data_IF_573219918543
#
_entry.id   IF_573219918543
#
_cell.length_a   1.000
_cell.length_b   1.000
_cell.length_c   1.000
_cell.angle_alpha   90.00
_cell.angle_beta   90.00
_cell.angle_gamma   90.00
#
_symmetry.space_group_name_H-M   'P 1'
#
loop_
_entity.id
_entity.type
_entity.pdbx_description
1 polymer ?
#
# COMPACT_ATOMS: atom_id res chain seq x y z
N UNK A 1 -13.99 8.32 20.05
CA UNK A 1 -14.93 6.95 20.33
C UNK A 1 -14.03 6.11 21.38
N UNK A 2 -14.51 5.72 22.69
CA UNK A 2 -13.82 5.46 23.85
C UNK A 2 -13.74 3.54 23.32
N UNK A 3 -11.65 3.65 23.66
CA UNK A 3 -10.89 2.17 22.80
C UNK A 3 -12.11 0.97 23.48
N UNK A 4 -12.80 0.69 22.66
CA UNK A 4 -12.91 -0.76 23.44
C UNK A 4 -11.83 -1.54 23.21
N UNK A 5 -11.36 -1.92 23.95
CA UNK A 5 -10.40 -3.38 24.59
C UNK A 5 -11.04 -4.29 24.10
N UNK A 6 -10.58 -5.00 22.89
CA UNK A 6 -10.79 -6.44 22.61
C UNK A 6 -10.38 -7.42 23.65
N UNK A 7 -10.91 -8.09 24.01
CA UNK A 7 -10.70 -9.43 25.00
C UNK A 7 -10.45 -10.36 24.27
N UNK A 8 -9.22 -11.18 24.14
CA UNK A 8 -9.25 -12.58 24.11
C UNK A 8 -10.45 -13.50 24.10
N UNK A 9 -11.15 -13.79 23.21
CA UNK A 9 -11.81 -14.74 23.06
C UNK A 9 -13.36 -14.33 22.65
N UNK A 10 -12.91 -12.79 21.91
CA UNK A 10 -14.13 -11.87 21.48
C UNK A 10 -14.08 -12.17 20.05
N UNK A 11 -15.24 -12.36 19.17
CA UNK A 11 -15.40 -12.43 17.84
C UNK A 11 -14.76 -11.05 17.19
N UNK A 12 -14.16 -11.16 15.95
CA UNK A 12 -14.17 -10.15 14.97
C UNK A 12 -14.33 -10.65 13.37
N UNK A 13 -15.33 -9.23 13.08
CA UNK A 13 -15.89 -9.53 11.68
C UNK A 13 -14.78 -8.91 11.30
N UNK A 14 -13.88 -9.65 9.07
CA UNK A 14 -13.35 -8.53 8.66
C UNK A 14 -14.32 -8.70 7.22
N UNK A 15 -13.81 -7.38 6.72
CA UNK A 15 -14.45 -7.13 5.54
C UNK A 15 -14.05 -6.91 4.86
N UNK A 16 -13.54 -8.02 3.57
CA UNK A 16 -12.79 -8.24 2.40
C UNK A 16 -11.47 -9.52 2.90
N UNK A 17 -11.56 -10.20 2.06
CA UNK A 17 -10.63 -11.33 1.88
C UNK A 17 -9.34 -11.17 0.82
N UNK A 18 -8.87 -10.10 0.46
CA UNK A 18 -7.77 -9.65 0.21
C UNK A 18 -6.39 -9.68 1.32
N UNK A 19 -5.00 -9.90 0.25
CA UNK A 19 -3.83 -9.68 1.41
C UNK A 19 -3.56 -9.39 2.24
N UNK A 20 -3.92 -7.90 2.56
CA UNK A 20 -4.60 -7.12 3.83
C UNK A 20 -5.19 -7.83 5.33
N UNK A 21 -6.60 -8.34 4.75
CA UNK A 21 -7.50 -9.14 5.01
C UNK A 21 -7.23 -10.39 5.80
N UNK A 22 -7.00 -11.47 5.12
CA UNK A 22 -5.62 -11.95 5.20
C UNK A 22 -5.18 -12.48 6.50
N UNK A 23 -4.32 -11.27 6.29
CA UNK A 23 -2.69 -11.01 7.22
C UNK A 23 -3.34 -10.87 8.26
N UNK A 24 -4.14 -9.77 8.55
CA UNK A 24 -5.15 -9.30 9.83
C UNK A 24 -5.68 -10.82 10.34
N UNK A 25 -6.55 -11.76 9.64
CA UNK A 25 -6.99 -12.55 10.03
C UNK A 25 -6.15 -13.77 10.82
N UNK A 26 -5.25 -13.82 10.20
CA UNK A 26 -4.42 -14.68 10.41
C UNK A 26 -3.80 -14.02 11.89
N UNK A 27 -3.39 -12.65 11.63
CA UNK A 27 -2.57 -11.94 13.30
C UNK A 27 -3.62 -12.54 14.47
N UNK A 28 -5.19 -12.02 14.07
CA UNK A 28 -6.38 -12.24 14.98
C UNK A 28 -6.34 -13.44 15.31
N UNK A 29 -6.35 -14.47 14.50
CA UNK A 29 -6.74 -15.88 15.20
C UNK A 29 -5.41 -16.32 15.86
N UNK A 30 -4.30 -15.70 15.60
CA UNK A 30 -3.14 -16.61 16.17
C UNK A 30 -3.03 -15.62 17.84
N UNK A 31 -4.02 -14.34 18.01
CA UNK A 31 -4.04 -13.95 19.12
C UNK A 31 -5.18 -14.59 20.14
N UNK A 32 -5.54 -15.93 19.49
CA UNK A 32 -7.23 -16.00 20.39
C UNK A 32 -8.60 -15.48 19.73
N UNK A 33 -8.12 -14.52 19.27
CA UNK A 33 -9.57 -13.93 18.57
C UNK A 33 -10.38 -15.33 17.35
N UNK A 34 -11.91 -14.79 17.37
CA UNK A 34 -12.72 -15.75 16.98
C UNK A 34 -13.00 -15.11 15.45
N UNK A 35 -12.42 -14.90 14.65
CA UNK A 35 -12.28 -14.47 12.99
C UNK A 35 -13.19 -14.59 11.80
N UNK A 36 -14.48 -13.88 11.72
CA UNK A 36 -15.41 -14.18 10.71
C UNK A 36 -15.24 -13.49 9.11
N UNK A 37 -14.80 -13.87 8.53
CA UNK A 37 -14.19 -13.05 7.33
C UNK A 37 -15.18 -12.98 6.17
N UNK A 38 -16.14 -11.47 5.73
CA UNK A 38 -16.81 -11.53 4.41
C UNK A 38 -16.51 -10.70 3.33
N UNK A 39 -16.72 -11.49 2.06
CA UNK A 39 -16.14 -11.22 0.99
C UNK A 39 -16.77 -11.81 -0.08
N UNK A 40 -17.45 -10.88 -1.07
CA UNK A 40 -18.29 -11.50 -2.18
C UNK A 40 -17.61 -12.52 -3.26
N UNK A 41 -16.62 -12.40 -3.22
CA UNK A 41 -15.39 -12.94 -4.09
C UNK A 41 -14.90 -14.58 -3.04
N UNK A 42 -14.38 -15.40 -3.75
CA UNK A 42 -13.11 -16.34 -3.43
C UNK A 42 -12.28 -15.00 -2.93
N UNK A 43 -11.61 -16.31 -1.57
CA UNK A 43 -10.19 -15.36 -1.18
C UNK A 43 -9.03 -15.15 -2.04
N UNK A 44 -8.67 -13.92 -2.57
CA UNK A 44 -8.16 -13.20 -3.48
C UNK A 44 -8.22 -13.25 -4.92
N UNK A 45 -9.60 -13.70 -4.98
CA UNK A 45 -10.20 -13.48 -6.73
C UNK A 45 -10.60 -12.00 -6.64
N UNK A 46 -11.04 -11.45 -6.05
CA UNK A 46 -11.51 -10.47 -5.07
C UNK A 46 -10.67 -9.00 -5.74
N UNK A 47 -10.90 -7.85 -6.48
CA UNK A 47 -10.28 -6.74 -6.53
C UNK A 47 -9.09 -6.20 -6.94
N UNK A 48 -8.05 -5.75 -6.24
CA UNK A 48 -6.72 -5.17 -6.28
C UNK A 48 -5.74 -6.79 -5.86
N UNK A 49 -6.74 -7.29 -5.19
CA UNK A 49 -5.88 -8.65 -4.83
C UNK A 49 -5.64 -9.55 -5.91
N UNK A 50 -6.21 -9.65 -7.04
CA UNK A 50 -6.28 -10.85 -7.95
C UNK A 50 -5.60 -10.26 -8.54
N UNK A 51 -5.21 -9.15 -8.86
CA UNK A 51 -4.36 -8.37 -10.43
C UNK A 51 -3.13 -7.60 -9.91
N UNK A 52 -2.73 -8.21 -8.51
CA UNK A 52 -1.10 -7.07 -8.91
C UNK A 52 0.02 -8.13 -8.66
N UNK A 53 1.19 -7.22 -8.97
CA UNK A 53 2.47 -8.04 -9.56
C UNK A 53 2.83 -8.76 -8.22
N UNK A 54 2.36 -8.84 -7.19
CA UNK A 54 3.17 -10.00 -6.14
C UNK A 54 4.37 -9.59 -5.50
N UNK A 55 4.58 -8.13 -5.92
CA UNK A 55 5.74 -7.35 -5.28
C UNK A 55 5.71 -6.95 -4.27
N UNK A 56 6.48 -7.53 -2.74
CA UNK A 56 7.23 -6.45 -1.75
C UNK A 56 7.88 -5.26 -1.79
N UNK A 57 7.41 -3.94 -1.93
CA UNK A 57 8.27 -2.91 -2.03
C UNK A 57 8.65 -2.56 -0.55
N UNK A 58 9.67 -2.98 0.02
CA UNK A 58 9.80 -3.14 1.11
C UNK A 58 11.24 -1.81 1.39
N UNK A 59 11.56 -1.57 0.18
CA UNK A 59 12.72 -0.69 0.05
C UNK A 59 12.09 0.60 -0.35
N UNK A 60 10.73 0.63 -1.13
CA UNK A 60 10.28 1.80 -1.88
C UNK A 60 9.78 2.56 -1.47
N UNK A 61 10.25 3.08 -0.27
CA UNK A 61 9.87 4.33 0.99
C UNK A 61 9.98 5.50 0.60
N UNK A 62 10.46 5.95 -0.89
CA UNK A 62 10.44 7.49 -1.46
C UNK A 62 9.24 7.85 -1.87
N UNK A 63 8.81 8.73 -1.33
CA UNK A 63 7.40 9.31 -2.14
C UNK A 63 7.61 9.93 -3.42
N UNK A 64 6.56 9.58 -4.53
CA UNK A 64 6.58 10.18 -6.16
C UNK A 64 7.35 11.60 -5.73
N UNK A 65 6.30 12.62 -5.46
CA UNK A 65 6.19 13.63 -4.65
C UNK A 65 8.10 14.05 -4.20
N UNK A 66 8.91 14.09 -5.06
CA UNK A 66 10.23 14.11 -4.78
C UNK A 66 10.50 15.72 -4.38
N UNK A 67 11.32 16.22 -3.44
CA UNK A 67 11.42 17.67 -3.98
C UNK A 67 12.20 18.11 -4.82
N UNK A 68 11.97 18.79 -5.74
CA UNK A 68 12.37 19.48 -6.78
C UNK A 68 11.67 19.03 -8.64
N UNK A 69 10.82 18.08 -8.15
CA UNK A 69 10.02 17.47 -8.94
C UNK A 69 9.40 18.00 -10.12
N UNK A 70 8.57 19.76 -9.93
CA UNK A 70 7.57 20.07 -10.27
C UNK A 70 9.09 20.91 -11.44
N UNK A 71 10.53 20.84 -11.69
CA UNK A 71 11.27 20.92 -12.94
C UNK A 71 11.08 20.40 -13.70
N UNK A 72 11.22 18.85 -13.52
CA UNK A 72 11.32 17.69 -13.95
C UNK A 72 10.24 17.36 -14.53
N UNK A 73 8.95 17.90 -14.05
CA UNK A 73 7.40 17.50 -14.27
C UNK A 73 7.07 18.76 -15.49
N UNK A 74 8.10 19.81 -15.17
CA UNK A 74 7.49 20.81 -16.66
C UNK A 74 8.37 20.72 -17.92
N UNK A 75 9.46 19.90 -17.34
CA UNK A 75 10.75 20.24 -18.68
C UNK A 75 9.48 18.82 -19.62
N UNK A 76 9.32 17.60 -18.92
CA UNK A 76 8.69 16.44 -19.54
C UNK A 76 7.56 16.69 -19.96
N UNK A 77 6.26 17.63 -19.59
CA UNK A 77 5.52 17.80 -20.33
C UNK A 77 5.84 18.61 -21.56
N UNK A 78 6.87 19.76 -22.22
CA UNK A 78 7.28 20.39 -22.80
C UNK A 78 7.88 19.80 -23.84
N UNK A 79 8.12 18.36 -23.55
CA UNK A 79 8.69 17.18 -24.69
C UNK A 79 7.80 16.18 -24.77
N UNK A 80 7.77 16.06 -26.18
CA UNK A 80 6.82 14.67 -26.59
C UNK A 80 7.43 13.80 -26.55
N UNK A 81 9.32 13.45 -26.17
CA UNK A 81 8.56 12.31 -26.61
C UNK A 81 9.24 11.59 -24.95
N UNK A 82 9.61 12.77 -23.59
CA UNK A 82 8.80 12.41 -22.40
C UNK A 82 8.04 11.31 -21.78
N UNK A 83 8.44 10.39 -21.41
CA UNK A 83 7.32 9.36 -20.75
C UNK A 83 6.22 10.09 -19.91
N UNK A 84 6.25 11.55 -19.60
CA UNK A 84 4.96 12.04 -18.99
C UNK A 84 3.88 13.00 -20.14
N UNK A 85 3.44 12.62 -20.12
CA UNK A 85 2.22 12.78 -21.59
C UNK A 85 0.93 13.02 -20.22
N UNK A 86 0.58 13.66 -20.69
CA UNK A 86 -1.00 14.79 -19.75
C UNK A 86 -1.83 15.58 -21.33
N UNK A 87 -2.97 14.85 -22.03
CA UNK A 87 -3.27 15.54 -22.87
C UNK A 87 -4.13 16.68 -22.13
N UNK A 88 -4.01 18.20 -22.94
CA UNK A 88 -4.84 19.11 -22.52
C UNK A 88 -6.38 19.24 -21.86
N UNK A 89 -7.08 18.18 -22.61
CA UNK A 89 -8.66 17.49 -22.16
C UNK A 89 -8.49 16.97 -20.78
N UNK A 90 -8.12 16.60 -20.61
CA UNK A 90 -7.43 15.67 -19.40
C UNK A 90 -7.25 16.37 -18.20
N UNK A 91 -6.08 17.67 -18.60
CA UNK A 91 -5.29 18.46 -17.87
C UNK A 91 -6.01 19.37 -16.75
N UNK A 92 -7.19 20.25 -17.51
CA UNK A 92 -8.07 20.79 -16.81
C UNK A 92 -8.63 20.38 -15.22
N UNK A 93 -9.67 19.24 -15.13
CA UNK A 93 -10.06 18.59 -14.37
C UNK A 93 -9.07 18.15 -13.64
N UNK A 94 -8.01 17.64 -13.38
CA UNK A 94 -7.13 16.79 -12.61
C UNK A 94 -6.15 18.17 -12.08
N UNK A 95 -6.20 19.41 -12.21
CA UNK A 95 -5.43 20.76 -11.83
C UNK A 95 -5.54 20.59 -10.26
N UNK A 96 -6.80 20.61 -9.76
CA UNK A 96 -6.84 20.73 -8.46
C UNK A 96 -5.71 19.68 -7.53
N UNK A 97 -5.61 18.36 -8.21
CA UNK A 97 -5.29 17.34 -7.57
C UNK A 97 -3.40 17.89 -8.01
N UNK A 98 -3.15 17.97 -9.48
CA UNK A 98 -1.63 18.70 -9.36
C UNK A 98 -1.01 19.50 -9.00
N UNK A 99 -2.07 20.61 -8.21
CA UNK A 99 -1.43 21.43 -6.87
C UNK A 99 -1.26 21.07 -5.89
N UNK A 100 -2.09 20.02 -5.31
CA UNK A 100 -1.93 19.46 -4.23
C UNK A 100 -0.70 18.43 -4.29
N UNK A 101 -0.55 18.16 -5.41
CA UNK A 101 0.53 17.28 -5.34
C UNK A 101 2.28 18.60 -5.51
N UNK A 102 2.24 19.47 -5.91
CA UNK A 102 3.45 20.24 -6.13
C UNK A 102 3.61 21.06 -4.18
N UNK A 103 2.21 21.65 -3.81
CA UNK A 103 2.31 21.71 -2.30
C UNK A 103 3.15 20.31 -1.73
N UNK A 104 3.05 19.41 -1.69
CA UNK A 104 3.60 18.03 -1.05
C UNK A 104 5.21 17.73 -1.32
N UNK A 105 5.42 18.62 -2.96
CA UNK A 105 6.75 17.97 -3.07
C UNK A 105 7.77 19.09 -2.65
N UNK A 106 8.08 19.21 -1.11
CA UNK A 106 8.73 19.94 -0.28
C UNK A 106 9.81 18.87 0.60
N UNK A 107 10.88 19.45 1.23
CA UNK A 107 11.74 18.72 1.78
C UNK A 107 10.75 18.35 3.41
N UNK A 108 10.40 19.06 3.74
CA UNK A 108 9.64 18.67 4.86
C UNK A 108 8.96 17.54 4.96
N UNK A 109 7.57 17.94 3.90
CA UNK A 109 6.64 16.66 3.70
C UNK A 109 7.52 15.38 3.22
N UNK A 110 8.14 15.50 2.57
CA UNK A 110 9.40 14.76 1.64
C UNK A 110 9.93 13.28 2.62
N UNK A 111 10.53 14.25 3.62
CA UNK A 111 11.18 13.53 5.04
C UNK A 111 10.25 13.02 5.41
N UNK A 112 9.19 13.57 5.77
CA UNK A 112 8.12 13.15 7.04
C UNK A 112 6.88 11.93 6.50
N UNK A 113 7.25 11.83 5.10
CA UNK A 113 6.39 10.40 4.33
C UNK A 113 7.30 9.65 3.88
N UNK A 114 8.52 9.90 4.15
CA UNK A 114 9.72 8.24 4.05
C UNK A 114 9.70 8.26 5.04
N UNK A 115 9.77 8.54 6.52
CA UNK A 115 10.17 8.00 7.99
C UNK A 115 9.24 7.71 7.75
N UNK A 116 8.11 8.01 7.91
CA UNK A 116 6.50 7.16 7.73
C UNK A 116 6.45 5.86 7.41
N UNK A 117 7.22 5.90 5.95
CA UNK A 117 6.79 4.82 4.96
C UNK A 117 8.01 3.71 5.13
N UNK A 118 8.83 4.41 5.79
CA UNK A 118 10.18 3.62 6.29
C UNK A 118 9.78 2.48 8.07
N UNK A 119 9.05 3.11 8.56
CA UNK A 119 8.82 2.67 9.78
C UNK A 119 7.52 1.32 9.59
N UNK A 120 6.58 1.57 8.60
CA UNK A 120 5.37 0.90 8.33
C UNK A 120 5.91 -0.41 7.45
N UNK A 121 7.01 -0.45 6.47
CA UNK A 121 7.72 -0.92 6.18
C UNK A 121 8.91 -1.61 6.37
N UNK A 122 9.26 -1.33 7.69
CA UNK A 122 10.30 -1.88 8.49
C UNK A 122 10.45 -3.14 8.52
N UNK A 123 9.35 -4.15 8.98
CA UNK A 123 9.00 -5.57 9.27
C UNK A 123 8.52 -6.04 7.89
N UNK A 124 7.91 -5.76 7.11
CA UNK A 124 7.38 -6.34 5.49
C UNK A 124 7.89 -7.50 5.02
N UNK A 125 8.95 -7.66 4.93
CA UNK A 125 9.19 -8.82 4.71
C UNK A 125 9.97 -9.79 5.41
N UNK A 126 10.08 -9.94 6.84
CA UNK A 126 10.20 -10.51 7.66
C UNK A 126 8.54 -10.97 8.13
N UNK A 127 7.47 -10.20 8.56
CA UNK A 127 6.10 -10.61 8.65
C UNK A 127 5.52 -11.25 8.01
N UNK A 128 6.11 -11.02 6.09
CA UNK A 128 5.41 -11.38 5.20
C UNK A 128 5.61 -13.10 4.86
N UNK A 129 7.23 -13.17 5.28
CA UNK A 129 7.92 -14.78 5.83
C UNK A 129 7.29 -15.60 6.10
N UNK A 130 7.28 -14.61 7.91
CA UNK A 130 6.43 -15.64 8.67
C UNK A 130 4.81 -15.92 8.61
N UNK A 131 4.24 -15.15 7.92
CA UNK A 131 2.77 -15.87 7.21
C UNK A 131 2.60 -16.69 6.26
N UNK A 132 3.97 -16.78 5.18
CA UNK A 132 3.60 -17.83 4.53
C UNK A 132 4.81 -19.06 4.77
N UNK A 133 5.20 -18.91 5.89
CA UNK A 133 5.43 -20.23 6.40
C UNK A 133 4.49 -20.93 7.35
N UNK A 134 3.60 -20.21 8.22
CA UNK A 134 2.56 -20.77 8.23
C UNK A 134 1.14 -20.93 7.75
N UNK A 135 1.42 -20.46 6.70
CA UNK A 135 0.65 -20.95 5.49
C UNK A 135 0.72 -22.12 4.48
N UNK A 136 2.81 -22.64 5.21
CA UNK A 136 3.25 -23.93 4.11
C UNK A 136 3.45 -23.90 2.67
N UNK A 137 3.53 -22.35 2.40
CA UNK A 137 3.72 -21.77 0.84
C UNK A 137 5.04 -20.95 0.61
N UNK A 138 5.84 -20.86 1.69
CA UNK A 138 7.24 -20.39 1.82
C UNK A 138 7.73 -20.21 0.52
N UNK A 139 7.79 -21.30 -0.13
CA UNK A 139 8.52 -22.02 -0.79
C UNK A 139 8.53 -21.25 -2.48
N UNK A 140 7.34 -20.83 -2.29
CA UNK A 140 6.57 -19.86 -3.46
C UNK A 140 7.15 -18.24 -3.33
N UNK A 141 8.17 -17.79 -2.55
CA UNK A 141 9.08 -16.41 -2.15
C UNK A 141 10.21 -16.49 -3.18
N UNK A 142 10.48 -15.82 -4.22
CA UNK A 142 11.63 -15.58 -5.12
C UNK A 142 12.58 -14.27 -4.88
N UNK A 143 13.10 -14.00 -4.69
CA UNK A 143 13.81 -13.09 -4.05
C UNK A 143 14.66 -13.02 -4.98
N UNK A 144 14.46 -12.05 -5.74
CA UNK A 144 15.38 -11.20 -6.80
C UNK A 144 16.11 -9.80 -5.94
#
# INVERSE_FOLDING_TARGET
>A
MPNAQISPGSSVAIIGAGVVGMASACALNRKGYEVTIFDPFYPGEGGSSKANAGHIGASDIFPLSTPGIHWKTLKMLMDSDAPLKVPLKDFLPQTPWFWRFLLTSNTKRFKRATDALSYLCHNSISDTKELLEYSNIAEKLEQN
#
